data_IF_588008157223
#
_entry.id   IF_588008157223
#
_cell.length_a   1.000
_cell.length_b   1.000
_cell.length_c   1.000
_cell.angle_alpha   90.00
_cell.angle_beta   90.00
_cell.angle_gamma   90.00
#
_symmetry.space_group_name_H-M   'P 1'
#
loop_
_entity.id
_entity.type
_entity.pdbx_description
1 polymer ?
#
# COMPACT_ATOMS: atom_id res chain seq x y z
N UNK A 1 0.06 -21.97 5.78
CA UNK A 1 0.80 -20.86 6.67
C UNK A 1 0.40 -19.64 5.80
N UNK A 2 0.19 -18.47 6.81
CA UNK A 2 -0.08 -17.15 6.19
C UNK A 2 1.57 -16.43 5.82
N UNK A 3 2.08 -15.61 5.19
CA UNK A 3 3.38 -15.37 5.28
C UNK A 3 3.38 -13.76 5.06
N UNK A 4 3.94 -13.14 6.18
CA UNK A 4 4.04 -11.94 6.05
C UNK A 4 5.17 -10.95 5.20
N UNK A 5 4.11 -10.48 4.57
CA UNK A 5 5.06 -9.68 3.32
C UNK A 5 4.59 -7.86 3.56
N UNK A 6 6.15 -7.16 3.85
CA UNK A 6 6.51 -5.81 4.71
C UNK A 6 6.47 -5.42 2.79
N UNK A 7 6.49 -3.53 2.65
CA UNK A 7 6.79 -3.04 1.45
C UNK A 7 6.44 -1.69 1.54
N UNK A 8 6.94 -0.97 0.55
CA UNK A 8 6.70 0.31 0.61
C UNK A 8 6.11 0.52 -0.35
N UNK A 9 4.32 1.37 -0.03
CA UNK A 9 3.49 1.13 -0.61
C UNK A 9 3.77 2.68 -2.07
N UNK A 10 3.93 2.46 -3.01
CA UNK A 10 3.72 3.89 -4.06
C UNK A 10 5.16 3.35 -4.78
N UNK A 11 5.60 2.54 -4.77
CA UNK A 11 7.90 2.56 -4.51
C UNK A 11 7.51 1.21 -5.86
N UNK A 12 6.60 0.98 -6.48
CA UNK A 12 6.73 0.08 -7.57
C UNK A 12 6.94 -1.71 -6.80
N UNK A 13 7.03 -1.65 -5.95
CA UNK A 13 6.90 -3.24 -5.14
C UNK A 13 6.04 -4.09 -5.14
N UNK A 14 5.19 -3.47 -5.63
CA UNK A 14 3.88 -4.30 -6.21
C UNK A 14 3.07 -3.99 -7.09
N UNK A 15 2.32 -5.16 -7.70
CA UNK A 15 1.96 -4.44 -9.20
C UNK A 15 0.50 -3.25 -8.79
N UNK A 16 0.35 -3.10 -10.55
CA UNK A 16 -0.06 -1.49 -10.22
C UNK A 16 -1.60 -1.39 -8.83
N UNK A 17 -2.58 -2.68 -9.26
CA UNK A 17 -3.36 -2.71 -8.88
C UNK A 17 -3.25 -3.53 -7.27
N UNK A 18 -2.62 -3.92 -6.89
CA UNK A 18 -2.14 -4.14 -5.44
C UNK A 18 -1.99 -2.37 -4.76
N UNK A 19 -1.44 -2.03 -5.19
CA UNK A 19 -0.95 -0.77 -5.11
C UNK A 19 -1.90 -0.02 -4.78
N UNK A 20 -2.90 0.15 -5.93
CA UNK A 20 -4.23 1.22 -5.76
C UNK A 20 -5.25 0.49 -4.83
N UNK A 21 -5.08 -0.92 -4.74
CA UNK A 21 -6.13 -1.67 -4.34
C UNK A 21 -5.78 -2.27 -2.21
N UNK A 22 -4.56 -1.39 -1.86
CA UNK A 22 -4.20 -1.50 -0.44
C UNK A 22 -4.40 -0.06 -0.01
N UNK A 23 -4.42 1.02 -0.56
CA UNK A 23 -4.70 2.44 -0.45
C UNK A 23 -5.55 2.45 -0.38
N UNK A 24 -6.81 1.86 -0.01
CA UNK A 24 -8.51 1.65 -0.14
C UNK A 24 -9.34 1.25 1.47
N UNK A 25 -8.15 0.05 1.73
CA UNK A 25 -8.19 -0.90 2.77
C UNK A 25 -7.70 -0.02 4.31
N UNK A 26 -8.82 -0.55 4.79
CA UNK A 26 -8.61 0.03 6.67
C UNK A 26 -7.24 -0.80 7.34
N UNK A 27 -7.32 -0.37 8.20
CA UNK A 27 -6.14 -1.34 9.39
C UNK A 27 -7.01 -2.52 9.87
N UNK A 28 -6.48 -3.84 9.47
CA UNK A 28 -7.21 -5.58 10.27
C UNK A 28 -8.03 -5.82 8.94
N UNK A 29 -8.48 -4.92 7.86
CA UNK A 29 -9.47 -5.66 6.79
C UNK A 29 -8.40 -6.82 6.05
N UNK A 30 -9.73 -7.78 5.53
CA UNK A 30 -9.59 -8.54 4.80
C UNK A 30 -10.41 -8.88 3.50
N UNK A 31 -9.93 -8.41 2.54
CA UNK A 31 -10.36 -8.39 0.94
C UNK A 31 -9.58 -9.44 0.20
N UNK A 32 -10.56 -9.75 -0.99
CA UNK A 32 -9.92 -10.30 -2.09
C UNK A 32 -10.27 -9.52 -3.43
N UNK A 33 -8.98 -9.39 -3.78
CA UNK A 33 -8.89 -8.27 -4.90
C UNK A 33 -8.61 -9.12 -6.13
N UNK A 34 -9.48 -8.67 -7.60
CA UNK A 34 -9.31 -9.49 -8.37
C UNK A 34 -8.97 -8.12 -10.07
N UNK A 35 -8.04 -8.64 -10.04
CA UNK A 35 -6.63 -7.75 -10.72
C UNK A 35 -6.75 -7.98 -12.21
N UNK A 36 -7.42 -7.12 -13.11
CA UNK A 36 -7.38 -7.13 -14.51
C UNK A 36 -5.61 -7.49 -15.23
N UNK A 37 -5.27 -8.20 -16.28
CA UNK A 37 -4.01 -8.18 -16.48
C UNK A 37 -3.20 -6.76 -17.09
N UNK A 38 -4.18 -5.78 -17.06
CA UNK A 38 -3.46 -4.65 -17.63
C UNK A 38 -2.58 -3.09 -16.64
N UNK A 39 -3.70 -4.64 -14.87
CA UNK A 39 -3.33 -3.91 -13.44
C UNK A 39 -2.72 -4.78 -13.04
N UNK A 40 -1.63 -6.10 -13.36
CA UNK A 40 -1.07 -7.28 -12.95
C UNK A 40 0.46 -6.42 -13.63
N UNK A 41 0.56 -7.31 -14.91
CA UNK A 41 2.58 -7.13 -15.51
C UNK A 41 1.68 -6.88 -16.93
N UNK A 42 3.09 -5.93 -17.27
CA UNK A 42 3.32 -5.45 -18.48
C UNK A 42 3.34 -6.86 -19.53
N UNK A 43 2.92 -5.91 -20.75
CA UNK A 43 3.27 -7.40 -21.75
C UNK A 43 4.55 -8.38 -21.88
N UNK A 44 5.77 -7.79 -21.72
CA UNK A 44 7.28 -8.45 -21.09
C UNK A 44 6.96 -9.46 -20.25
N UNK A 45 6.66 -10.37 -20.72
CA UNK A 45 7.05 -12.29 -20.27
C UNK A 45 6.22 -12.63 -19.04
N UNK A 46 4.82 -12.14 -18.99
CA UNK A 46 3.65 -12.89 -17.98
C UNK A 46 2.50 -13.13 -18.24
N UNK A 47 2.20 -14.28 -18.52
CA UNK A 47 0.39 -14.46 -19.00
C UNK A 47 -0.21 -13.85 -18.68
N UNK A 48 -0.72 -13.26 -19.89
CA UNK A 48 -2.11 -12.23 -19.87
C UNK A 48 -3.39 -12.25 -19.33
N UNK A 49 -3.24 -12.71 -17.84
CA UNK A 49 -3.98 -13.36 -16.94
C UNK A 49 -4.89 -12.38 -15.53
N UNK A 50 -5.93 -12.36 -15.50
CA UNK A 50 -6.61 -12.00 -14.23
C UNK A 50 -5.99 -12.91 -13.22
N UNK A 51 -5.48 -11.88 -12.52
CA UNK A 51 -4.61 -12.04 -10.78
C UNK A 51 -5.69 -12.33 -9.52
N UNK A 52 -5.79 -13.14 -8.43
CA UNK A 52 -6.50 -12.81 -7.44
C UNK A 52 -5.68 -13.19 -6.50
N UNK A 53 -5.99 -11.97 -5.59
CA UNK A 53 -5.12 -12.04 -3.84
C UNK A 53 -5.63 -11.78 -2.84
N UNK A 54 -5.78 -12.51 -2.32
CA UNK A 54 -6.47 -12.74 -0.57
C UNK A 54 -5.48 -11.93 0.22
N UNK A 55 -6.18 -10.60 0.55
CA UNK A 55 -4.87 -9.87 1.23
C UNK A 55 -5.76 -9.00 2.52
N UNK A 56 -4.73 -9.73 3.53
CA UNK A 56 -4.87 -8.75 5.02
C UNK A 56 -4.15 -7.41 4.94
N UNK A 57 -4.55 -6.37 5.15
CA UNK A 57 -3.81 -5.16 6.04
C UNK A 57 -3.43 -5.28 7.61
N UNK A 58 -2.60 -5.92 8.09
CA UNK A 58 -2.22 -5.97 9.33
C UNK A 58 -1.61 -4.56 10.19
N UNK A 59 -0.96 -3.52 9.16
CA UNK A 59 -0.42 -2.38 10.03
C UNK A 59 0.35 -1.89 8.61
N UNK A 60 0.46 -0.21 8.69
CA UNK A 60 1.54 0.62 8.23
C UNK A 60 2.13 1.78 9.10
N UNK A 61 2.83 1.95 8.15
CA UNK A 61 3.45 3.09 8.96
C UNK A 61 3.58 4.48 8.31
N UNK A 62 2.83 5.89 8.67
CA UNK A 62 2.98 6.60 7.90
C UNK A 62 4.78 7.22 7.52
N UNK A 63 5.08 7.81 6.45
CA UNK A 63 6.28 7.99 6.29
C UNK A 63 5.77 9.70 5.63
N UNK A 64 6.28 10.90 6.01
CA UNK A 64 6.24 11.89 5.21
C UNK A 64 7.64 12.08 4.83
N UNK A 65 7.89 12.71 3.85
CA UNK A 65 9.17 13.84 3.32
C UNK A 65 8.88 14.99 3.54
N UNK A 66 9.77 15.86 4.77
CA UNK A 66 9.68 17.10 4.94
C UNK A 66 10.13 18.00 4.50
N UNK A 67 11.09 17.82 3.61
CA UNK A 67 10.87 19.16 2.72
C UNK A 67 11.23 18.41 1.09
N UNK A 68 10.61 17.39 0.84
CA UNK A 68 10.01 17.03 -0.51
C UNK A 68 11.38 17.04 -1.49
N UNK A 69 12.39 16.68 -1.17
CA UNK A 69 13.46 16.26 -1.65
C UNK A 69 14.15 14.57 -1.47
N UNK A 70 13.24 14.02 -0.47
CA UNK A 70 13.30 12.76 -0.96
C UNK A 70 14.40 12.11 0.48
N UNK A 71 15.38 13.42 1.24
CA UNK A 71 16.06 13.06 1.44
C UNK A 71 15.89 13.19 3.51
N UNK A 72 15.19 13.54 3.84
CA UNK A 72 14.73 13.95 4.97
C UNK A 72 13.32 13.22 5.30
N UNK A 73 13.05 11.94 5.76
CA UNK A 73 11.90 11.40 5.75
C UNK A 73 11.42 10.90 7.19
N UNK A 74 10.15 11.62 7.75
CA UNK A 74 9.80 11.26 8.83
C UNK A 74 8.69 10.12 9.15
N UNK A 75 9.54 9.32 10.07
CA UNK A 75 8.47 7.99 10.63
C UNK A 75 7.73 8.06 11.33
N UNK A 76 6.22 8.23 11.33
CA UNK A 76 5.48 8.83 12.66
C UNK A 76 5.19 7.15 13.02
N UNK A 77 5.37 7.37 14.15
CA UNK A 77 5.24 5.98 15.37
C UNK A 77 4.01 6.29 15.94
N UNK A 78 3.76 7.47 16.24
CA UNK A 78 2.61 7.36 16.94
C UNK A 78 1.90 8.90 16.23
N UNK A 79 0.63 8.45 15.67
CA UNK A 79 -0.41 9.37 15.29
C UNK A 79 -1.06 10.61 16.56
N UNK A 80 -0.59 11.68 16.62
CA UNK A 80 -1.53 12.29 17.95
C UNK A 80 -2.48 13.34 17.18
N UNK A 81 -3.52 12.95 17.45
CA UNK A 81 -4.88 13.99 16.81
C UNK A 81 -4.50 15.92 17.47
N UNK A 82 -4.25 16.40 16.50
CA UNK A 82 -4.00 17.22 16.98
C UNK A 82 -5.70 17.40 17.86
N UNK A 83 -5.83 17.82 18.44
CA UNK A 83 -7.12 18.78 18.82
C UNK A 83 -7.10 20.23 18.59
N UNK A 84 -7.80 20.26 17.36
CA UNK A 84 -7.99 21.69 16.76
C UNK A 84 -8.85 22.18 17.67
N UNK A 85 -7.75 23.34 19.06
CA UNK A 85 -8.49 24.41 19.69
C UNK A 85 -8.96 25.24 18.48
N UNK A 86 -11.01 25.37 18.62
CA UNK A 86 -11.55 26.04 18.12
C UNK A 86 -11.42 27.86 19.05
N UNK A 87 -11.04 28.55 18.25
CA UNK A 87 -11.23 30.13 19.19
C UNK A 87 -12.68 30.16 19.36
#
# INVERSE_FOLDING_TARGET
MRTLFKFNLGQGQVIKGGNEGIKTMKKGENVVFTIPPELAYDESGSPNATLQFDVELLSWTSVKDVLNDGEVMKKIIIEREETKENP
#
